data_IF_631754198646
#
_entry.id   IF_631754198646
#
_cell.length_a   1.000
_cell.length_b   1.000
_cell.length_c   1.000
_cell.angle_alpha   90.00
_cell.angle_beta   90.00
_cell.angle_gamma   90.00
#
_symmetry.space_group_name_H-M   'P 1'
#
loop_
_entity.id
_entity.type
_entity.pdbx_description
1 polymer ?
#
# COMPACT_ATOMS: atom_id res chain seq x y z
N UNK A 1 -47.87 24.53 77.70
CA UNK A 1 -47.53 22.62 77.49
C UNK A 1 -47.96 22.84 75.93
N UNK A 2 -47.45 22.46 75.11
CA UNK A 2 -46.73 21.64 74.86
C UNK A 2 -45.88 21.98 73.74
N UNK A 3 -43.68 22.24 74.00
CA UNK A 3 -43.33 22.04 73.22
C UNK A 3 -43.08 20.95 72.18
N UNK A 4 -43.06 21.34 71.06
CA UNK A 4 -42.38 20.44 69.46
C UNK A 4 -41.69 20.94 68.49
N UNK A 5 -40.28 20.82 68.37
CA UNK A 5 -39.77 20.06 68.43
C UNK A 5 -38.89 19.45 67.04
N UNK A 6 -38.37 20.87 66.80
CA UNK A 6 -37.45 20.88 65.08
C UNK A 6 -36.05 19.93 65.63
N UNK A 7 -36.44 18.68 64.16
CA UNK A 7 -35.49 17.95 64.10
C UNK A 7 -34.90 18.21 62.61
N UNK A 8 -33.65 18.87 62.95
CA UNK A 8 -32.68 18.94 61.70
C UNK A 8 -32.63 17.95 61.03
N UNK A 9 -33.19 17.40 59.55
CA UNK A 9 -32.97 15.95 59.02
C UNK A 9 -31.27 16.20 58.32
N UNK A 10 -30.33 15.59 58.56
CA UNK A 10 -29.05 15.47 58.31
C UNK A 10 -29.22 15.43 57.12
N UNK A 11 -28.74 16.43 56.15
CA UNK A 11 -28.27 16.01 54.66
C UNK A 11 -26.91 15.04 54.10
N UNK A 12 -27.39 14.12 54.79
CA UNK A 12 -26.30 12.81 54.49
C UNK A 12 -26.01 12.52 52.86
N UNK A 13 -25.18 13.40 52.58
CA UNK A 13 -24.57 14.05 51.49
C UNK A 13 -23.81 12.35 50.84
N UNK A 14 -23.94 11.34 50.36
CA UNK A 14 -23.37 10.34 49.82
C UNK A 14 -22.04 11.09 48.81
N UNK A 15 -20.80 11.42 49.45
CA UNK A 15 -19.54 11.55 48.75
C UNK A 15 -19.67 10.50 48.04
N UNK A 16 -19.90 10.64 46.67
CA UNK A 16 -19.45 9.52 45.30
C UNK A 16 -17.49 10.11 45.25
N UNK A 17 -17.28 9.54 46.00
CA UNK A 17 -15.78 8.74 46.21
C UNK A 17 -15.60 7.91 44.41
N UNK A 18 -15.74 9.12 43.40
CA UNK A 18 -15.27 8.58 41.95
C UNK A 18 -14.22 8.23 42.30
N UNK A 19 -13.38 6.77 42.70
CA UNK A 19 -12.30 6.40 42.55
C UNK A 19 -11.54 6.80 41.20
N UNK A 20 -11.06 8.14 41.33
CA UNK A 20 -9.99 8.55 39.58
C UNK A 20 -9.41 7.21 39.30
N UNK A 21 -9.79 6.82 38.56
CA UNK A 21 -8.85 5.52 37.60
C UNK A 21 -7.25 6.21 37.99
N UNK A 22 -6.21 5.05 38.67
CA UNK A 22 -5.22 5.88 38.95
C UNK A 22 -4.12 5.97 37.72
N UNK A 23 -4.66 7.24 37.74
CA UNK A 23 -3.99 8.13 36.67
C UNK A 23 -2.13 7.85 36.57
N UNK A 24 -1.66 7.86 37.64
CA UNK A 24 -0.06 7.43 37.86
C UNK A 24 0.11 6.09 37.57
N UNK A 25 -0.68 5.16 37.74
CA UNK A 25 -0.73 3.17 37.21
C UNK A 25 -0.85 3.27 35.58
N UNK A 26 -1.94 3.77 35.10
CA UNK A 26 -2.03 4.08 33.75
C UNK A 26 -0.70 4.19 33.28
N UNK A 27 -0.17 5.81 33.73
CA UNK A 27 0.68 6.21 32.86
C UNK A 27 2.17 5.43 33.01
N UNK A 28 1.91 4.62 33.88
CA UNK A 28 3.21 3.80 34.44
C UNK A 28 2.92 2.58 33.60
N UNK A 29 1.89 2.35 33.19
CA UNK A 29 1.51 0.92 32.73
C UNK A 29 2.43 1.37 30.71
N UNK A 30 1.26 2.25 30.72
CA UNK A 30 1.92 2.80 29.15
C UNK A 30 3.49 3.64 28.93
N UNK A 31 3.81 3.71 29.99
CA UNK A 31 5.40 4.07 29.98
C UNK A 31 6.27 3.03 29.81
N UNK A 32 5.65 1.81 30.68
CA UNK A 32 6.30 0.18 30.38
C UNK A 32 6.11 -0.34 29.02
N UNK A 33 5.02 -0.45 28.44
CA UNK A 33 4.58 -0.91 26.98
C UNK A 33 5.13 0.02 26.42
N UNK A 34 5.03 1.43 26.10
CA UNK A 34 6.40 1.68 25.03
C UNK A 34 7.81 1.62 25.15
N UNK A 35 7.98 1.71 26.57
CA UNK A 35 9.68 1.28 26.57
C UNK A 35 10.06 -0.39 26.04
N UNK A 36 8.89 -1.54 26.57
CA UNK A 36 8.82 -2.78 25.49
C UNK A 36 8.99 -2.76 24.19
N UNK A 37 7.84 -2.22 23.52
CA UNK A 37 7.43 -1.78 22.12
C UNK A 37 9.08 -1.05 21.57
N UNK A 38 10.16 -0.45 22.12
CA UNK A 38 11.36 0.14 21.99
C UNK A 38 12.48 -0.54 21.73
N UNK A 39 12.31 -1.79 23.24
CA UNK A 39 13.24 -2.98 23.05
C UNK A 39 13.09 -3.97 22.12
N UNK A 40 11.51 -4.30 21.84
CA UNK A 40 11.46 -4.71 20.86
C UNK A 40 12.35 -4.30 19.19
N UNK A 41 12.63 -3.85 18.96
CA UNK A 41 13.51 -3.08 18.02
C UNK A 41 12.68 -2.98 16.32
N UNK A 42 11.85 -2.36 16.77
CA UNK A 42 11.17 -1.35 15.02
C UNK A 42 11.29 0.42 15.68
N UNK A 43 11.97 0.62 15.37
CA UNK A 43 12.98 2.10 15.33
C UNK A 43 12.59 2.48 14.36
N UNK A 44 11.11 2.47 13.94
CA UNK A 44 11.43 3.63 12.98
C UNK A 44 12.14 4.80 12.62
N UNK A 45 13.59 5.03 12.06
CA UNK A 45 14.49 5.08 12.01
C UNK A 45 14.60 5.85 10.52
N UNK A 46 14.05 7.53 10.34
CA UNK A 46 14.08 8.08 9.35
C UNK A 46 15.30 7.59 8.55
N UNK A 47 16.31 7.40 8.82
CA UNK A 47 17.53 6.63 7.95
C UNK A 47 16.87 5.40 7.58
N UNK A 48 15.94 4.68 7.85
CA UNK A 48 15.99 3.22 7.14
C UNK A 48 15.27 3.77 5.99
N UNK A 49 13.77 4.80 6.38
CA UNK A 49 13.33 4.97 5.10
C UNK A 49 14.41 6.16 3.76
N UNK A 50 15.05 6.20 4.12
CA UNK A 50 16.26 6.77 3.32
C UNK A 50 16.85 5.71 2.12
N UNK A 51 17.79 4.92 3.31
CA UNK A 51 18.43 3.66 2.43
C UNK A 51 17.64 2.73 1.70
N UNK A 52 16.21 2.66 2.04
CA UNK A 52 15.25 2.30 1.38
C UNK A 52 14.93 2.75 -0.03
N UNK A 53 14.84 3.75 0.15
CA UNK A 53 14.74 4.90 -1.03
C UNK A 53 15.52 5.02 -2.12
N UNK A 54 17.26 4.80 -1.37
CA UNK A 54 18.13 4.87 -2.49
C UNK A 54 18.52 3.69 -2.89
N UNK A 55 18.44 2.43 -2.13
CA UNK A 55 17.95 0.96 -2.79
C UNK A 55 17.02 0.94 -4.41
N UNK A 56 15.74 1.73 -3.87
CA UNK A 56 14.61 1.52 -4.83
C UNK A 56 15.36 2.28 -5.78
N UNK A 57 16.02 3.30 -5.97
CA UNK A 57 16.22 4.34 -7.03
C UNK A 57 17.09 3.95 -7.82
N UNK A 58 18.00 2.64 -7.57
CA UNK A 58 18.71 1.92 -8.52
C UNK A 58 18.08 0.65 -9.53
N UNK A 59 16.79 0.59 -9.23
CA UNK A 59 16.39 -0.60 -9.92
C UNK A 59 14.60 -0.07 -10.50
N UNK A 60 14.50 -0.50 -11.38
CA UNK A 60 13.25 0.08 -11.80
C UNK A 60 11.99 -0.32 -11.24
N UNK A 61 11.25 0.49 -10.01
CA UNK A 61 10.98 -0.56 -9.27
C UNK A 61 9.64 -0.93 -10.07
N UNK A 62 9.81 -2.64 -10.32
CA UNK A 62 8.58 -3.36 -10.80
C UNK A 62 7.81 -2.96 -9.78
N UNK A 63 6.54 -2.22 -10.56
CA UNK A 63 5.30 -1.88 -10.04
C UNK A 63 4.74 -3.64 -9.37
N UNK A 64 4.72 -3.53 -7.72
CA UNK A 64 3.73 -4.80 -7.60
C UNK A 64 2.74 -4.63 -7.22
N UNK A 65 2.05 -4.69 -8.07
CA UNK A 65 0.07 -4.68 -8.21
C UNK A 65 0.39 -6.12 -7.09
N UNK A 66 0.53 -6.91 -6.79
CA UNK A 66 0.04 -7.91 -5.50
C UNK A 66 -0.04 -7.46 -4.48
N UNK A 67 1.71 -6.49 -3.71
CA UNK A 67 1.31 -5.63 -2.64
C UNK A 67 -0.09 -4.62 -2.53
N UNK A 68 0.18 -3.76 -3.79
CA UNK A 68 -1.05 -3.12 -3.44
C UNK A 68 -2.71 -3.42 -3.35
N UNK A 69 -2.86 -4.38 -4.14
CA UNK A 69 -3.55 -5.28 -4.01
C UNK A 69 -4.18 -6.18 -2.68
N UNK A 70 -3.07 -6.14 -1.75
CA UNK A 70 -3.42 -6.63 -0.44
C UNK A 70 -3.25 -5.45 0.45
N UNK A 71 -2.90 -4.17 0.51
CA UNK A 71 -3.28 -3.01 1.09
C UNK A 71 -4.27 -2.52 1.11
N UNK A 72 -5.03 -3.16 0.08
CA UNK A 72 -6.18 -2.36 -0.82
C UNK A 72 -7.49 -3.41 0.15
N UNK A 73 -7.16 -5.00 0.32
CA UNK A 73 -7.64 -5.40 0.95
C UNK A 73 -8.24 -5.52 2.28
N UNK A 74 -6.54 -5.20 2.93
CA UNK A 74 -6.60 -5.14 4.44
C UNK A 74 -7.12 -3.57 4.64
N UNK A 75 -7.35 -2.13 4.16
CA UNK A 75 -7.58 -1.06 4.30
C UNK A 75 -9.75 -2.06 4.15
N UNK A 76 -9.76 -2.54 3.83
CA UNK A 76 -11.04 -2.66 3.41
C UNK A 76 -11.87 -3.83 4.96
N UNK A 77 -11.38 -4.93 5.15
CA UNK A 77 -11.12 -5.34 6.36
C UNK A 77 -11.27 -4.25 7.43
N UNK A 78 -10.71 -3.08 7.78
CA UNK A 78 -10.83 -2.22 8.75
C UNK A 78 -11.97 -1.24 9.11
N UNK A 79 -12.60 -0.99 7.17
CA UNK A 79 -13.65 -0.14 7.07
C UNK A 79 -14.50 -0.76 8.42
N UNK A 80 -15.04 -2.11 8.51
CA UNK A 80 -15.98 -2.50 9.21
C UNK A 80 -16.28 -2.70 10.29
N UNK A 81 -15.49 -2.09 11.28
CA UNK A 81 -15.73 -2.14 12.87
C UNK A 81 -16.79 -1.49 13.75
N UNK A 82 -17.65 -0.59 12.66
CA UNK A 82 -18.28 0.55 13.60
C UNK A 82 -20.00 -0.32 14.04
N UNK A 83 -20.13 -1.36 13.91
CA UNK A 83 -21.54 -1.69 14.01
C UNK A 83 -21.78 -2.34 15.56
N UNK A 84 -21.32 -2.36 16.42
CA UNK A 84 -21.73 -3.11 17.54
C UNK A 84 -21.40 -2.26 18.49
N UNK A 85 -21.84 -0.95 19.43
CA UNK A 85 -21.88 -0.68 20.49
C UNK A 85 -22.74 -1.58 21.58
N UNK A 86 -22.07 -1.94 22.37
CA UNK A 86 -22.48 -2.74 24.22
C UNK A 86 -23.70 -2.06 24.71
N UNK A 87 -24.62 -2.79 25.24
CA UNK A 87 -25.60 -1.72 26.16
C UNK A 87 -24.95 -1.47 26.95
N UNK A 88 -25.10 -0.09 27.61
CA UNK A 88 -25.14 0.80 28.35
C UNK A 88 -25.87 0.16 29.86
N UNK A 89 -26.05 -0.28 30.48
CA UNK A 89 -26.47 -1.11 31.58
C UNK A 89 -26.72 0.04 32.79
N UNK A 90 -25.32 0.86 33.29
CA UNK A 90 -25.34 1.08 34.47
C UNK A 90 -26.24 2.20 34.75
N UNK A 91 -27.01 3.36 34.33
CA UNK A 91 -27.93 4.71 34.38
C UNK A 91 -29.61 4.54 35.05
N UNK A 92 -29.84 4.73 35.88
CA UNK A 92 -31.27 4.53 36.62
C UNK A 92 -32.38 6.13 36.04
N UNK A 93 -33.48 6.01 35.99
CA UNK A 93 -34.70 6.79 36.10
C UNK A 93 -33.85 7.42 34.53
N UNK A 94 -34.99 9.59 34.85
CA UNK A 94 -34.89 10.03 33.64
C UNK A 94 -33.29 10.67 32.92
N UNK A 95 -32.18 10.15 34.37
CA UNK A 95 -31.17 10.70 33.41
C UNK A 95 -30.75 9.32 32.67
N UNK A 96 -31.17 8.08 32.77
CA UNK A 96 -31.01 7.24 31.67
C UNK A 96 -31.59 7.57 30.08
N UNK A 97 -32.85 8.43 30.29
CA UNK A 97 -33.58 9.08 29.34
C UNK A 97 -32.58 9.77 28.26
N UNK A 98 -32.44 10.69 28.97
CA UNK A 98 -30.92 11.69 28.45
C UNK A 98 -30.05 11.24 28.35
N UNK A 99 -29.52 10.41 28.88
CA UNK A 99 -28.19 9.75 28.37
C UNK A 99 -28.34 8.70 27.79
N UNK A 100 -29.69 8.05 27.00
CA UNK A 100 -29.97 7.56 26.11
C UNK A 100 -29.62 8.17 24.33
N UNK A 101 -30.18 9.51 25.05
CA UNK A 101 -30.96 10.62 24.17
C UNK A 101 -29.68 11.02 23.23
N UNK A 102 -28.39 11.46 24.25
CA UNK A 102 -27.58 11.85 23.98
C UNK A 102 -26.59 10.99 23.18
N UNK A 103 -26.36 9.68 23.75
CA UNK A 103 -25.48 8.61 22.99
C UNK A 103 -26.23 8.58 21.67
N UNK A 104 -27.41 8.57 21.83
CA UNK A 104 -28.09 8.44 20.04
C UNK A 104 -27.30 9.33 19.23
N UNK A 105 -27.71 10.75 19.48
CA UNK A 105 -27.01 11.98 18.56
C UNK A 105 -25.69 11.48 18.72
N UNK A 106 -24.83 11.24 19.53
CA UNK A 106 -23.63 11.30 19.47
C UNK A 106 -23.00 9.80 18.17
N UNK A 107 -23.98 8.52 18.52
CA UNK A 107 -23.83 7.93 17.65
C UNK A 107 -24.17 8.34 16.57
N UNK A 108 -25.43 9.01 15.76
CA UNK A 108 -26.03 9.10 15.05
C UNK A 108 -24.56 10.01 13.89
N UNK A 109 -24.35 11.07 14.97
CA UNK A 109 -23.37 11.95 14.37
C UNK A 109 -22.00 11.26 13.99
N UNK A 110 -21.82 10.36 14.82
CA UNK A 110 -20.63 9.66 14.30
C UNK A 110 -20.56 8.63 13.44
N UNK A 111 -21.52 8.02 13.41
CA UNK A 111 -22.09 7.34 11.77
C UNK A 111 -22.21 8.10 10.80
N UNK A 112 -22.93 9.24 10.88
CA UNK A 112 -23.01 9.93 9.43
C UNK A 112 -21.17 10.39 9.11
N UNK A 113 -20.49 10.92 9.88
CA UNK A 113 -18.93 11.28 9.73
C UNK A 113 -17.89 9.97 9.19
N UNK A 114 -18.78 9.11 10.05
CA UNK A 114 -18.10 7.64 10.02
C UNK A 114 -18.56 7.08 8.05
N UNK A 115 -19.50 7.17 8.12
CA UNK A 115 -20.44 6.53 6.42
C UNK A 115 -19.34 7.58 5.57
N UNK A 116 -19.78 9.02 5.91
CA UNK A 116 -18.56 9.75 4.77
C UNK A 116 -17.22 9.54 4.82
N UNK A 117 -16.70 8.91 5.61
CA UNK A 117 -15.02 8.56 5.80
C UNK A 117 -15.27 7.03 5.20
N UNK A 118 -15.79 5.88 5.34
CA UNK A 118 -16.11 4.83 4.51
C UNK A 118 -16.60 5.05 2.91
N UNK A 119 -16.92 6.03 2.92
CA UNK A 119 -17.45 6.08 1.30
C UNK A 119 -16.28 7.29 0.93
N UNK A 120 -15.66 7.61 1.24
CA UNK A 120 -14.34 8.57 0.77
C UNK A 120 -13.20 7.29 0.56
N UNK A 121 -12.90 6.45 1.58
CA UNK A 121 -12.03 5.63 1.56
C UNK A 121 -12.59 4.43 0.41
N UNK A 122 -13.64 4.02 0.59
CA UNK A 122 -13.85 3.61 -0.55
C UNK A 122 -13.99 3.66 -2.22
N UNK A 123 -14.23 5.00 -2.30
CA UNK A 123 -13.68 5.30 -3.73
C UNK A 123 -12.29 5.79 -4.01
N UNK A 124 -11.41 5.74 -2.66
CA UNK A 124 -9.99 6.64 -2.85
C UNK A 124 -9.28 4.64 -3.18
N UNK A 125 -9.90 3.35 -2.67
CA UNK A 125 -9.23 2.04 -2.52
C UNK A 125 -9.41 1.98 -4.16
N UNK A 126 -10.79 2.12 -4.84
CA UNK A 126 -11.75 1.97 -5.86
C UNK A 126 -10.24 2.51 -6.89
N UNK A 127 -10.30 3.95 -6.73
CA UNK A 127 -9.49 4.41 -7.98
C UNK A 127 -8.28 4.07 -8.18
N UNK A 128 -7.54 3.37 -6.31
CA UNK A 128 -5.99 3.24 -6.42
C UNK A 128 -6.16 1.87 -7.04
N UNK A 129 -7.06 1.03 -7.08
CA UNK A 129 -7.48 0.09 -7.83
C UNK A 129 -7.64 -0.20 -9.44
N UNK A 130 -8.27 0.93 -9.78
CA UNK A 130 -8.21 1.32 -10.88
C UNK A 130 -6.90 1.91 -11.60
N UNK A 131 -5.85 2.33 -10.96
CA UNK A 131 -4.92 3.16 -11.71
C UNK A 131 -3.59 1.42 -11.35
N UNK A 132 -3.72 0.87 -10.26
CA UNK A 132 -2.66 -0.23 -10.20
C UNK A 132 -3.07 -1.22 -11.79
N UNK A 133 -4.47 -1.42 -12.07
CA UNK A 133 -4.77 -2.23 -13.20
C UNK A 133 -4.00 -1.51 -14.93
N UNK A 134 -4.57 -0.16 -14.79
CA UNK A 134 -3.63 0.62 -15.71
C UNK A 134 -2.81 0.79 -15.87
N UNK A 135 -1.86 1.04 -14.35
CA UNK A 135 -0.39 0.99 -15.15
C UNK A 135 0.43 -0.79 -15.20
N UNK A 136 -0.74 -2.17 -15.07
CA UNK A 136 -0.25 -3.13 -15.41
C UNK A 136 -0.48 -3.30 -16.79
N UNK A 137 -1.61 -3.02 -17.72
CA UNK A 137 -1.99 -2.67 -19.06
C UNK A 137 -0.94 -2.41 -19.72
N UNK A 138 -0.53 -0.82 -19.03
CA UNK A 138 0.73 -0.13 -19.55
C UNK A 138 2.03 -0.80 -19.83
N UNK A 139 2.73 -1.41 -18.47
CA UNK A 139 3.89 -2.49 -18.37
C UNK A 139 3.67 -3.96 -19.28
N UNK A 140 2.70 -4.56 -19.45
CA UNK A 140 2.33 -5.39 -20.21
C UNK A 140 2.18 -4.61 -21.55
N UNK A 141 1.79 -3.58 -22.47
CA UNK A 141 2.06 -3.20 -23.88
C UNK A 141 3.36 -2.96 -23.83
N UNK A 142 3.82 -2.36 -22.56
CA UNK A 142 5.24 -1.61 -23.27
C UNK A 142 6.61 -3.08 -23.56
N UNK A 143 6.46 -4.04 -22.64
CA UNK A 143 6.72 -5.40 -22.65
C UNK A 143 6.90 -5.95 -24.26
N UNK A 144 5.50 -5.97 -24.58
CA UNK A 144 4.94 -6.26 -26.02
C UNK A 144 5.69 -5.66 -26.95
N UNK A 145 5.59 -4.20 -27.24
CA UNK A 145 6.52 -3.59 -27.79
C UNK A 145 7.75 -3.38 -27.73
N UNK A 146 8.51 -3.74 -26.25
CA UNK A 146 9.98 -4.09 -26.69
C UNK A 146 10.24 -5.41 -27.82
N UNK A 147 9.57 -6.54 -26.76
CA UNK A 147 9.72 -7.55 -27.96
C UNK A 147 9.47 -7.30 -29.08
N UNK A 148 8.51 -6.71 -29.70
CA UNK A 148 8.29 -6.93 -31.45
C UNK A 148 9.68 -6.00 -31.99
N UNK A 149 10.34 -5.44 -31.25
CA UNK A 149 11.62 -3.74 -31.47
C UNK A 149 12.20 -4.90 -31.72
N UNK A 150 12.95 -5.71 -31.16
CA UNK A 150 13.79 -7.12 -30.71
C UNK A 150 13.77 -8.14 -31.84
N UNK A 151 12.63 -8.11 -32.02
CA UNK A 151 12.59 -9.21 -33.17
C UNK A 151 12.51 -8.43 -34.37
N UNK A 152 12.27 -7.12 -34.40
CA UNK A 152 12.51 -6.36 -35.66
C UNK A 152 13.81 -6.14 -36.13
N UNK A 153 14.60 -6.18 -34.52
CA UNK A 153 16.35 -5.86 -34.65
C UNK A 153 16.85 -7.00 -35.15
N UNK A 154 16.55 -7.95 -34.58
CA UNK A 154 16.65 -9.41 -35.22
C UNK A 154 16.49 -9.77 -36.44
N UNK A 155 15.85 -9.46 -37.01
CA UNK A 155 15.41 -10.07 -38.65
C UNK A 155 16.23 -8.52 -39.63
N UNK A 156 16.08 -7.38 -38.82
CA UNK A 156 17.41 -6.47 -39.91
C UNK A 156 18.92 -6.92 -39.53
N UNK A 157 18.88 -7.64 -38.38
CA UNK A 157 20.37 -8.23 -38.27
C UNK A 157 20.76 -8.94 -39.17
N UNK A 158 19.71 -10.33 -38.87
CA UNK A 158 20.15 -11.50 -40.20
C UNK A 158 19.86 -11.36 -42.07
N UNK A 159 19.39 -9.75 -42.09
CA UNK A 159 18.65 -9.40 -43.80
C UNK A 159 20.29 -8.91 -43.93
N UNK A 160 21.27 -8.14 -43.33
CA UNK A 160 22.40 -7.69 -43.15
C UNK A 160 23.58 -8.48 -43.85
N UNK A 161 23.62 -9.58 -42.71
CA UNK A 161 24.34 -10.93 -42.81
C UNK A 161 24.30 -11.33 -43.61
N UNK A 162 22.78 -11.95 -44.42
CA UNK A 162 22.80 -12.36 -46.06
C UNK A 162 23.28 -12.05 -47.03
N UNK A 163 22.69 -10.10 -46.98
CA UNK A 163 23.38 -9.45 -47.70
C UNK A 163 25.20 -9.14 -48.19
N UNK A 164 25.44 -8.92 -46.68
CA UNK A 164 27.30 -9.30 -47.05
C UNK A 164 27.61 -10.75 -47.27
N UNK A 165 27.09 -11.79 -46.68
CA UNK A 165 27.10 -13.08 -47.37
C UNK A 165 27.33 -13.27 -48.89
N UNK A 166 26.03 -12.70 -49.34
CA UNK A 166 26.04 -12.41 -51.01
C UNK A 166 27.41 -11.50 -51.61
N UNK A 167 27.31 -10.61 -51.29
CA UNK A 167 28.25 -9.55 -51.75
C UNK A 167 29.75 -9.86 -51.37
N UNK A 168 29.84 -11.33 -50.65
CA UNK A 168 31.78 -11.81 -50.49
C UNK A 168 31.34 -12.57 -51.58
N UNK A 169 30.20 -13.67 -51.79
CA UNK A 169 30.41 -14.36 -52.87
C UNK A 169 30.73 -13.76 -54.30
N UNK A 170 29.92 -12.98 -54.64
CA UNK A 170 30.06 -12.24 -55.70
C UNK A 170 31.35 -11.61 -55.64
N UNK A 171 32.30 -11.58 -54.81
CA UNK A 171 33.24 -10.48 -54.95
C UNK A 171 34.49 -11.83 -55.10
N UNK A 172 34.54 -12.99 -54.91
CA UNK A 172 35.59 -13.99 -55.64
C UNK A 172 34.64 -14.14 -57.23
N UNK A 173 35.15 -13.35 -57.74
CA UNK A 173 35.30 -13.70 -59.50
C UNK A 173 36.45 -14.27 -59.88
N UNK A 174 36.25 -15.46 -60.55
CA UNK A 174 37.41 -15.62 -61.90
C UNK A 174 38.72 -15.48 -61.83
N UNK A 175 39.38 -15.19 -60.82
CA UNK A 175 41.24 -15.27 -60.57
C UNK A 175 41.47 -16.49 -60.90
N UNK A 176 40.53 -17.92 -61.40
CA UNK A 176 40.65 -19.27 -61.20
C UNK A 176 40.82 -19.86 -62.06
N UNK A 177 40.32 -18.39 -63.56
CA UNK A 177 39.85 -19.47 -64.76
C UNK A 177 40.87 -18.79 -66.02
N UNK A 178 42.11 -18.23 -65.56
CA UNK A 178 43.42 -17.75 -66.60
C UNK A 178 44.52 -18.52 -66.87
N UNK A 179 44.22 -19.88 -66.11
CA UNK A 179 45.54 -20.59 -66.35
C UNK A 179 45.81 -22.02 -66.55
N UNK A 180 45.28 -21.79 -67.95
CA UNK A 180 44.99 -22.80 -68.71
C UNK A 180 45.75 -23.00 -70.53
N UNK A 181 46.62 -23.18 -70.36
CA UNK A 181 47.86 -23.55 -72.33
C UNK A 181 47.51 -22.28 -73.03
N UNK A 182 49.13 -22.14 -72.76
CA UNK A 182 49.69 -21.91 -74.17
C UNK A 182 51.52 -22.49 -74.10
N UNK A 183 51.60 -23.65 -74.54
CA UNK A 183 52.79 -24.39 -75.07
C UNK A 183 54.15 -23.85 -75.64
N UNK A 184 54.64 -22.73 -75.10
CA UNK A 184 55.75 -22.05 -76.07
C UNK A 184 56.51 -23.22 -76.71
N UNK A 185 56.13 -23.62 -78.10
CA UNK A 185 57.51 -24.71 -78.86
C UNK A 185 58.75 -23.72 -78.93
N UNK A 186 59.13 -23.99 -78.94
CA UNK A 186 61.08 -24.02 -79.54
C UNK A 186 61.53 -24.09 -81.15
N UNK A 187 60.97 -23.08 -81.26
CA UNK A 187 61.87 -23.10 -82.87
C UNK A 187 63.52 -23.27 -83.10
N UNK A 188 64.10 -23.82 -83.77
CA UNK A 188 65.32 -24.59 -84.45
C UNK A 188 66.23 -23.38 -84.86
#
# INVERSE_FOLDING_TARGET
MVCDGGKPVADVRPSLDVSQPDLKRLKEEIREEVAALRSTGQEFSPKETADVARRAAGRPAAFDATSVRSMIDLADSFADVGLHTPPVHRFRGLIRSVARLTARMILTLSRFITDRQRNFNHLTTRSLMSLADGLERSTAGLAEQVSALEELSRRQAERVDSLEAALNHRSEPAESSSSENGPVQPEA
#
